data_IF_307000794284
#
_entry.id   IF_307000794284
#
_cell.length_a   1.000
_cell.length_b   1.000
_cell.length_c   1.000
_cell.angle_alpha   90.00
_cell.angle_beta   90.00
_cell.angle_gamma   90.00
#
_symmetry.space_group_name_H-M   'P 1'
#
loop_
_entity.id
_entity.type
_entity.pdbx_description
1 polymer ?
#
# COMPACT_ATOMS: atom_id res chain seq x y z
N UNK A 1 10.71 -23.25 10.81
CA UNK A 1 10.22 -23.27 9.66
C UNK A 1 9.15 -21.45 9.52
N UNK A 2 9.53 -20.49 10.26
CA UNK A 2 8.34 -19.64 10.22
C UNK A 2 8.65 -18.61 8.97
N UNK A 3 7.27 -18.47 8.44
CA UNK A 3 7.16 -18.12 6.78
C UNK A 3 7.41 -16.37 7.17
N UNK A 4 8.34 -15.99 7.80
CA UNK A 4 8.33 -14.35 8.47
C UNK A 4 9.09 -13.39 7.30
N UNK A 5 9.76 -13.98 6.01
CA UNK A 5 10.51 -13.47 5.22
C UNK A 5 9.77 -12.71 3.81
N UNK A 6 8.17 -13.09 4.33
CA UNK A 6 7.18 -12.40 2.81
C UNK A 6 6.71 -11.16 3.95
N UNK A 7 6.21 -11.24 4.91
CA UNK A 7 5.28 -9.90 5.65
C UNK A 7 6.79 -8.73 6.07
N UNK A 8 8.13 -8.96 6.16
CA UNK A 8 9.01 -8.18 6.43
C UNK A 8 8.82 -7.15 5.23
N UNK A 9 8.70 -7.75 3.83
CA UNK A 9 8.44 -6.51 2.47
C UNK A 9 7.53 -6.06 2.43
N UNK A 10 6.56 -6.33 3.44
CA UNK A 10 5.45 -4.92 3.57
C UNK A 10 5.74 -3.78 4.29
N UNK A 11 5.93 -3.93 5.07
CA UNK A 11 6.07 -2.48 6.30
C UNK A 11 7.66 -1.80 5.06
N UNK A 12 8.01 -1.98 4.47
CA UNK A 12 8.77 -0.88 3.65
C UNK A 12 8.33 -0.70 2.44
N UNK A 13 6.82 -1.03 2.31
CA UNK A 13 6.29 -0.03 1.24
C UNK A 13 5.22 1.13 2.05
N UNK A 14 5.16 1.04 2.90
CA UNK A 14 4.87 2.40 3.19
C UNK A 14 6.01 3.97 3.55
N UNK A 15 7.15 3.11 3.56
CA UNK A 15 8.51 3.90 3.42
C UNK A 15 8.65 4.38 1.91
N UNK A 16 7.61 3.91 0.84
CA UNK A 16 8.24 4.41 -0.76
C UNK A 16 7.53 5.75 -0.51
N UNK A 17 7.89 6.72 -1.43
CA UNK A 17 7.85 7.82 -1.92
C UNK A 17 6.71 8.10 -2.69
N UNK A 18 6.34 7.03 -3.59
CA UNK A 18 5.27 6.85 -4.58
C UNK A 18 5.40 5.41 -4.97
N UNK A 19 3.65 5.30 -4.65
CA UNK A 19 3.44 4.00 -5.05
C UNK A 19 1.79 3.63 -5.94
N UNK A 20 2.29 3.28 -7.32
CA UNK A 20 1.38 2.90 -8.29
C UNK A 20 0.37 1.93 -8.32
N UNK A 21 -0.68 2.16 -8.07
CA UNK A 21 -1.98 0.89 -8.07
C UNK A 21 -2.34 1.11 -9.49
N UNK A 22 -1.70 0.13 -10.42
CA UNK A 22 -2.31 -0.44 -11.85
C UNK A 22 -2.76 -1.70 -12.05
N UNK A 23 -3.64 -1.99 -13.05
CA UNK A 23 -4.37 -3.21 -13.30
C UNK A 23 -5.33 -2.62 -14.38
N UNK A 24 -6.76 -3.52 -14.94
CA UNK A 24 -7.17 -3.70 -15.90
C UNK A 24 -8.41 -2.90 -15.57
N UNK A 25 -9.38 -2.12 -16.39
CA UNK A 25 -10.48 -1.17 -16.25
C UNK A 25 -11.49 -1.95 -15.14
N UNK A 26 -12.19 -1.95 -14.28
CA UNK A 26 -13.11 -2.59 -13.58
C UNK A 26 -12.36 -3.33 -12.07
N UNK A 27 -11.04 -3.43 -11.92
CA UNK A 27 -10.65 -4.29 -11.28
C UNK A 27 -10.47 -3.88 -9.78
N UNK A 28 -11.17 -2.52 -9.49
CA UNK A 28 -10.76 -2.10 -7.96
C UNK A 28 -9.58 -1.70 -7.51
N UNK A 29 -8.91 -0.58 -8.65
CA UNK A 29 -7.61 0.20 -7.81
C UNK A 29 -7.55 1.16 -7.35
N UNK A 30 -8.66 2.00 -7.93
CA UNK A 30 -8.98 2.88 -6.90
C UNK A 30 -9.28 2.78 -5.55
N UNK A 31 -10.01 1.36 -5.54
CA UNK A 31 -10.67 1.00 -3.76
C UNK A 31 -9.05 0.80 -2.86
N UNK A 32 -8.41 0.04 -3.72
CA UNK A 32 -6.59 -0.89 -2.89
C UNK A 32 -6.17 0.61 -2.87
N UNK A 33 -6.05 1.69 -4.17
CA UNK A 33 -5.10 2.78 -3.55
C UNK A 33 -6.07 3.87 -2.38
N UNK A 34 -7.04 3.94 -2.38
CA UNK A 34 -7.93 4.19 -0.94
C UNK A 34 -7.16 3.49 -0.05
N UNK A 35 -7.49 1.82 0.29
CA UNK A 35 -7.49 1.40 1.16
C UNK A 35 -5.98 1.52 1.88
N UNK A 36 -5.12 1.51 0.69
CA UNK A 36 -3.41 1.34 1.27
C UNK A 36 -3.34 2.58 1.58
N UNK A 37 -3.91 3.81 0.97
CA UNK A 37 -3.56 5.20 1.60
C UNK A 37 -4.29 5.66 3.01
N UNK A 38 -5.45 4.68 3.45
CA UNK A 38 -5.96 4.88 4.85
C UNK A 38 -5.38 4.56 5.97
N UNK A 39 -4.36 2.92 5.43
CA UNK A 39 -3.66 1.83 5.98
C UNK A 39 -2.35 3.03 6.53
N UNK A 40 -1.87 3.49 5.55
CA UNK A 40 -0.72 4.57 5.33
C UNK A 40 -0.65 5.66 6.74
N UNK A 41 -1.68 6.22 6.60
CA UNK A 41 -2.06 6.98 7.36
C UNK A 41 -2.26 6.78 8.80
N UNK A 42 -2.94 5.50 9.14
CA UNK A 42 -3.39 4.69 10.05
C UNK A 42 -2.22 4.71 10.66
N UNK A 43 -0.84 4.33 9.82
CA UNK A 43 0.45 3.98 10.64
C UNK A 43 1.43 5.10 10.74
N UNK A 44 1.09 6.29 10.83
CA UNK A 44 1.61 7.62 11.11
C UNK A 44 1.98 8.28 9.93
N UNK A 45 1.62 7.77 8.28
CA UNK A 45 2.48 8.55 7.65
C UNK A 45 1.61 9.58 7.26
N UNK A 46 2.10 11.09 6.26
CA UNK A 46 1.93 11.77 5.58
C UNK A 46 1.24 11.00 4.34
N UNK A 47 0.10 11.36 3.79
CA UNK A 47 -0.45 10.36 2.54
C UNK A 47 -1.35 11.77 1.89
N UNK A 48 -0.22 11.34 0.17
CA UNK A 48 -1.50 12.07 -1.06
C UNK A 48 -1.87 10.73 -1.85
N UNK A 49 -3.30 10.79 -1.77
CA UNK A 49 -3.89 10.19 -2.68
C UNK A 49 -4.29 10.68 -3.99
N UNK A 50 -3.79 10.12 -5.11
CA UNK A 50 -4.13 11.06 -6.40
C UNK A 50 -4.83 9.99 -7.38
#
# INVERSE_FOLDING_TARGET
MTGAGLLTRWEGLFDRPVVVVSGKGGTGKSTVAAAFATAAAAAGRRVLLV
#
